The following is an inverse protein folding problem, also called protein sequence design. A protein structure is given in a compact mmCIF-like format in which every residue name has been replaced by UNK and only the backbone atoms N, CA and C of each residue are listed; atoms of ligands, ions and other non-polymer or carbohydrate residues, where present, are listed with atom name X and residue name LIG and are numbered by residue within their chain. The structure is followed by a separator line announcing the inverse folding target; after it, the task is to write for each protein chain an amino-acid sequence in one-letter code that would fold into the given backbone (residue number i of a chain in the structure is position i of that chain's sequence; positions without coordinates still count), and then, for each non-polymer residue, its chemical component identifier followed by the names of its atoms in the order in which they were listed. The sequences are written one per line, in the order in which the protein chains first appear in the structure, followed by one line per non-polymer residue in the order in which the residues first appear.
data_IF_589487106538
#
_entry.id   IF_589487106538
#
_cell.length_a   1.000
_cell.length_b   1.000
_cell.length_c   1.000
_cell.angle_alpha   90.00
_cell.angle_beta   90.00
_cell.angle_gamma   90.00
#
_symmetry.space_group_name_H-M   'P 1'
#
loop_
_entity.id
_entity.type
_entity.pdbx_description
1 polymer ?
#
# COMPACT_ATOMS: atom_id res chain seq x y z
N UNK A 1 10.80 1.36 2.61
CA UNK A 1 9.70 1.66 2.64
C UNK A 1 8.90 0.68 1.46
N UNK A 2 7.90 0.96 0.97
CA UNK A 2 6.91 0.16 0.46
C UNK A 2 5.82 1.05 -0.29
N UNK A 3 5.77 1.09 -1.35
CA UNK A 3 4.98 2.15 -1.74
C UNK A 3 4.38 1.69 -3.27
N UNK A 4 3.48 1.46 -3.22
CA UNK A 4 2.75 0.58 -4.49
C UNK A 4 2.17 2.19 -4.89
N UNK A 5 2.89 2.98 -5.69
CA UNK A 5 2.41 3.78 -7.00
C UNK A 5 3.61 3.85 -7.88
N UNK A 6 3.63 5.10 -9.11
CA UNK A 6 4.54 4.57 -10.04
C UNK A 6 4.48 6.63 -10.16
N UNK A 7 5.97 6.88 -10.34
CA UNK A 7 5.89 8.42 -11.02
C UNK A 7 5.28 8.31 -12.45
N UNK A 8 5.50 9.54 -13.47
CA UNK A 8 4.75 9.47 -15.16
C UNK A 8 5.53 8.50 -15.64
N UNK A 9 7.11 8.37 -15.54
CA UNK A 9 8.31 7.97 -16.29
C UNK A 9 8.32 6.32 -15.85
N UNK A 10 7.43 5.69 -14.47
CA UNK A 10 7.73 4.52 -14.00
C UNK A 10 7.59 3.28 -15.26
N UNK A 11 8.63 2.77 -15.89
CA UNK A 11 8.16 1.85 -16.82
C UNK A 11 6.42 0.52 -16.62
N UNK A 12 6.28 1.01 -15.36
CA UNK A 12 4.70 0.44 -15.48
C UNK A 12 3.73 0.84 -16.27
N UNK A 13 4.06 2.37 -16.22
CA UNK A 13 3.30 2.93 -17.14
C UNK A 13 2.89 3.03 -18.05
N UNK A 14 4.30 2.38 -19.44
CA UNK A 14 3.95 2.05 -21.03
C UNK A 14 3.86 0.41 -20.56
N UNK A 15 4.39 -0.38 -20.00
CA UNK A 15 4.33 -1.64 -20.25
C UNK A 15 3.13 -2.29 -19.68
N UNK A 16 2.42 -1.83 -18.58
CA UNK A 16 1.23 -2.20 -17.58
C UNK A 16 0.18 -0.99 -17.66
N UNK A 17 -0.27 -0.68 -18.86
CA UNK A 17 -1.23 0.48 -18.96
C UNK A 17 -2.19 0.24 -17.98
N UNK A 18 -3.20 -1.00 -18.30
CA UNK A 18 -4.39 -1.48 -17.35
C UNK A 18 -3.75 -1.47 -15.84
N UNK A 19 -2.80 -0.78 -15.41
CA UNK A 19 -2.46 -0.91 -13.97
C UNK A 19 -3.21 0.18 -13.68
N UNK A 20 -3.77 1.27 -14.59
CA UNK A 20 -4.01 2.64 -14.13
C UNK A 20 -5.17 2.96 -14.62
N UNK A 21 -6.02 3.69 -14.09
CA UNK A 21 -7.32 4.59 -14.81
C UNK A 21 -6.78 5.54 -15.66
N UNK A 22 -6.93 5.49 -16.86
CA UNK A 22 -7.06 6.77 -17.92
C UNK A 22 -8.77 6.87 -17.99
N UNK A 23 -8.28 8.21 -17.88
CA UNK A 23 -9.33 9.05 -18.61
C UNK A 23 -9.81 9.21 -19.84
N UNK A 24 -10.78 9.54 -20.70
CA UNK A 24 -11.25 9.63 -21.61
C UNK A 24 -10.51 10.04 -23.00
N UNK A 25 -9.34 11.09 -22.81
CA UNK A 25 -8.86 11.68 -23.13
C UNK A 25 -7.10 11.12 -23.05
N UNK A 26 -7.12 9.79 -22.73
CA UNK A 26 -5.94 8.95 -22.07
C UNK A 26 -4.87 9.39 -21.14
N UNK A 27 -5.12 10.28 -20.56
CA UNK A 27 -4.12 10.74 -19.41
C UNK A 27 -4.97 10.31 -17.95
N UNK A 28 -3.83 9.72 -17.19
CA UNK A 28 -3.64 9.09 -16.15
C UNK A 28 -3.77 10.46 -14.96
N UNK A 29 -4.97 10.40 -14.03
CA UNK A 29 -4.99 11.40 -13.09
C UNK A 29 -4.06 11.06 -11.88
N UNK A 30 -3.29 12.11 -11.15
CA UNK A 30 -2.41 12.41 -10.41
C UNK A 30 -2.99 11.66 -9.37
N UNK A 31 -2.23 11.05 -7.77
CA UNK A 31 -3.09 10.58 -6.73
C UNK A 31 -3.40 11.65 -5.86
N UNK A 32 -4.50 11.53 -4.79
CA UNK A 32 -4.79 12.72 -3.86
C UNK A 32 -5.33 11.91 -2.72
N UNK A 33 -4.75 12.39 -1.74
CA UNK A 33 -5.49 12.19 -0.25
C UNK A 33 -5.94 13.41 0.38
N UNK A 34 -7.13 13.82 0.51
CA UNK A 34 -7.56 15.53 0.14
C UNK A 34 -7.33 15.56 1.80
N UNK A 35 -6.34 16.79 2.04
CA UNK A 35 -6.43 17.77 1.42
C UNK A 35 -5.57 18.11 0.02
N UNK A 36 -4.29 16.78 0.20
CA UNK A 36 -3.05 17.08 -0.32
C UNK A 36 -3.80 16.02 -1.30
N UNK A 37 -2.14 16.79 -2.77
CA UNK A 37 -2.09 16.66 -3.70
C UNK A 37 -1.18 15.70 -4.17
N UNK A 38 -0.70 15.14 -5.00
CA UNK A 38 0.31 14.59 -5.76
C UNK A 38 0.89 14.20 -7.09
N UNK A 39 1.06 15.28 -7.36
CA UNK A 39 0.97 15.52 -8.96
C UNK A 39 1.94 15.13 -9.51
N UNK A 40 2.83 14.21 -8.64
CA UNK A 40 4.58 13.46 -8.62
C UNK A 40 4.42 12.06 -9.06
N UNK A 41 3.12 11.60 -9.02
CA UNK A 41 2.99 10.03 -8.99
C UNK A 41 1.51 9.64 -9.08
N UNK A 42 1.17 8.51 -9.95
CA UNK A 42 -0.18 8.20 -10.28
C UNK A 42 -0.62 6.51 -9.28
N UNK A 43 -1.72 6.90 -8.91
CA UNK A 43 -2.14 5.78 -8.09
C UNK A 43 -2.91 4.54 -9.15
N UNK A 44 -2.26 3.35 -8.71
CA UNK A 44 -2.51 1.93 -9.55
C UNK A 44 -4.02 1.59 -9.46
N UNK A 45 -4.68 1.21 -10.19
CA UNK A 45 -6.25 0.75 -10.37
C UNK A 45 -5.70 -0.79 -10.28
N UNK A 46 -6.83 -1.31 -9.65
CA UNK A 46 -7.00 -2.99 -9.03
C UNK A 46 -7.50 -4.01 -9.93
N UNK A 47 -8.55 -3.57 -10.40
CA UNK A 47 -9.75 -4.14 -11.45
C UNK A 47 -9.51 -4.62 -12.71
N UNK A 48 -8.54 -4.27 -12.89
CA UNK A 48 -8.45 -4.72 -14.27
C UNK A 48 -7.83 -6.34 -13.97
N UNK A 49 -6.51 -6.31 -13.24
CA UNK A 49 -5.30 -7.33 -13.13
C UNK A 49 -5.11 -7.16 -11.79
N UNK A 50 -5.91 -7.88 -10.76
CA UNK A 50 -5.10 -7.91 -9.72
C UNK A 50 -4.92 -8.90 -8.92
N UNK A 51 -4.74 -10.14 -9.95
CA UNK A 51 -3.76 -11.23 -10.03
C UNK A 51 -2.15 -11.17 -10.25
N UNK A 52 -2.24 -10.01 -11.72
CA UNK A 52 -0.48 -9.33 -11.67
C UNK A 52 0.19 -8.53 -10.76
N UNK A 53 -0.75 -7.97 -10.58
CA UNK A 53 -0.93 -6.79 -9.22
C UNK A 53 0.13 -7.95 -8.20
N UNK A 54 -0.95 -8.76 -7.41
CA UNK A 54 -0.15 -9.28 -6.52
C UNK A 54 1.15 -10.07 -6.70
N UNK A 55 1.19 -10.89 -7.74
CA UNK A 55 2.39 -11.64 -8.22
C UNK A 55 3.36 -10.49 -8.08
N UNK A 56 3.47 -9.55 -8.89
CA UNK A 56 4.43 -8.54 -9.21
C UNK A 56 4.90 -7.94 -7.65
N UNK A 57 4.13 -7.68 -6.66
CA UNK A 57 3.92 -7.11 -5.76
C UNK A 57 5.05 -7.78 -4.47
N UNK A 58 4.58 -9.08 -4.45
CA UNK A 58 5.35 -10.34 -4.02
C UNK A 58 6.81 -10.65 -4.78
N UNK A 59 6.80 -10.41 -5.96
CA UNK A 59 8.02 -10.69 -6.82
C UNK A 59 9.13 -9.28 -6.25
N UNK A 60 8.65 -8.05 -5.96
CA UNK A 60 9.44 -7.27 -5.74
C UNK A 60 9.77 -7.00 -4.10
N UNK A 61 8.86 -7.39 -3.57
CA UNK A 61 8.71 -7.87 -1.68
C UNK A 61 10.27 -9.12 -1.54
N UNK A 62 10.21 -10.04 -2.47
CA UNK A 62 11.01 -11.20 -2.13
C UNK A 62 12.51 -10.49 -2.68
N UNK A 63 12.53 -9.76 -3.53
CA UNK A 63 14.00 -9.17 -4.31
C UNK A 63 14.90 -8.75 -3.31
N UNK A 64 14.03 -7.87 -2.21
CA UNK A 64 14.43 -6.79 -1.22
C UNK A 64 14.67 -7.93 0.16
N UNK A 65 13.35 -8.96 0.37
CA UNK A 65 14.10 -10.25 1.24
C UNK A 65 15.39 -10.54 0.83
N UNK A 66 15.92 -10.94 -0.20
CA UNK A 66 17.02 -12.05 -0.33
C UNK A 66 18.12 -11.40 -0.34
N UNK A 67 17.71 -9.92 0.03
CA UNK A 67 19.01 -9.01 0.44
C UNK A 67 19.06 -8.73 1.89
N UNK A 68 17.77 -9.38 2.65
CA UNK A 68 18.03 -9.34 4.38
C UNK A 68 17.00 -8.08 4.65
N UNK A 69 16.54 -7.89 3.90
CA UNK A 69 15.20 -6.55 4.12
C UNK A 69 13.65 -7.88 4.63
N UNK A 70 13.51 -7.89 6.59
CA UNK A 70 12.54 -8.33 6.80
C UNK A 70 11.50 -7.62 7.66
N UNK A 71 11.53 -6.16 6.88
CA UNK A 71 10.52 -5.10 7.37
C UNK A 71 10.21 -4.24 6.18
N UNK A 72 8.71 -3.88 6.49
CA UNK A 72 8.02 -3.39 5.07
C UNK A 72 7.31 -2.21 5.50
N UNK A 73 7.93 -0.99 6.17
CA UNK A 73 7.04 -0.09 6.47
C UNK A 73 6.12 0.62 5.08
N UNK A 74 4.77 -0.06 4.72
CA UNK A 74 3.84 0.20 3.55
C UNK A 74 3.33 1.39 4.06
N UNK A 75 3.31 2.33 2.69
CA UNK A 75 2.59 3.62 2.14
C UNK A 75 1.49 3.92 2.49
N UNK A 76 0.38 4.47 2.93
CA UNK A 76 -1.02 4.86 2.74
C UNK A 76 -1.55 3.41 2.25
N UNK A 77 -1.52 1.80 3.13
CA UNK A 77 -2.16 1.05 2.81
C UNK A 77 -3.81 1.14 2.92
N UNK A 78 -4.34 1.89 3.21
CA UNK A 78 -5.78 2.47 3.10
C UNK A 78 -6.05 2.86 1.82
N UNK A 79 -5.27 3.20 0.57
CA UNK A 79 -5.83 3.91 -0.21
C UNK A 79 -5.49 3.08 -1.28
N UNK A 80 -5.68 1.10 -0.81
CA UNK A 80 -5.75 0.11 -2.08
C UNK A 80 -6.29 -0.49 -1.26
N UNK A 81 -7.06 -1.59 -1.95
CA UNK A 81 -7.64 -3.12 -1.84
C UNK A 81 -7.44 -3.48 -0.65
N UNK A 82 -8.46 -3.94 0.80
CA UNK A 82 -8.28 -4.31 1.75
C UNK A 82 -7.87 -6.19 1.50
N UNK A 83 -8.09 -6.69 0.46
CA UNK A 83 -7.99 -8.37 -0.18
C UNK A 83 -6.73 -8.41 -1.08
N UNK A 84 -6.70 -6.97 -1.64
CA UNK A 84 -4.86 -7.27 -1.61
C UNK A 84 -3.88 -7.01 -0.85
N UNK A 85 -4.18 -6.64 -0.04
CA UNK A 85 -2.73 -6.51 1.29
C UNK A 85 -2.90 -8.36 2.01
N UNK A 86 -4.08 -8.47 2.28
CA UNK A 86 -4.83 -9.60 2.78
C UNK A 86 -3.78 -10.84 2.01
N UNK A 87 -4.13 -10.58 0.28
CA UNK A 87 -3.45 -12.01 0.00
C UNK A 87 -2.12 -11.76 -0.05
N UNK A 88 -1.31 -10.56 -0.68
CA UNK A 88 0.21 -9.97 -0.45
C UNK A 88 0.97 -10.81 0.53
N UNK A 89 0.53 -10.57 1.82
CA UNK A 89 1.24 -10.83 3.37
C UNK A 89 0.78 -11.86 3.66
N UNK A 90 -0.71 -12.74 3.28
CA UNK A 90 -0.99 -14.34 3.06
C UNK A 90 0.13 -14.80 2.50
N UNK A 91 0.51 -14.55 1.09
CA UNK A 91 1.61 -15.23 0.23
C UNK A 91 2.87 -15.02 0.79
N UNK A 92 3.33 -13.80 1.16
CA UNK A 92 5.03 -14.15 2.09
C UNK A 92 4.94 -14.58 3.12
N UNK A 93 4.02 -14.20 4.05
CA UNK A 93 4.39 -14.85 5.81
C UNK A 93 4.11 -16.32 6.09
N UNK A 94 3.55 -17.05 4.31
CA UNK A 94 3.46 -18.66 4.51
C UNK A 94 4.71 -18.84 4.21
N UNK A 95 5.79 -18.62 3.36
CA UNK A 95 6.79 -19.47 3.43
C UNK A 95 8.15 -18.38 4.10
N UNK A 96 7.57 -16.96 4.61
CA UNK A 96 8.93 -16.17 5.23
C UNK A 96 7.70 -15.48 6.69
N UNK A 97 7.46 -16.21 7.45
CA UNK A 97 6.64 -15.94 8.51
C UNK A 97 7.37 -14.44 9.47
N UNK A 98 8.76 -14.77 9.52
CA UNK A 98 9.60 -14.01 10.42
C UNK A 98 9.82 -12.08 9.99
N UNK A 99 9.05 -12.17 8.01
CA UNK A 99 8.74 -10.99 8.05
C UNK A 99 7.58 -10.04 8.22
N UNK A 100 7.68 -8.38 8.55
CA UNK A 100 7.20 -7.85 9.41
C UNK A 100 6.81 -6.46 8.26
N UNK A 101 4.86 -6.58 8.59
CA UNK A 101 4.37 -5.41 7.79
C UNK A 101 4.13 -4.14 8.64
N UNK A 102 4.40 -3.00 8.77
CA UNK A 102 3.94 -2.05 8.96
C UNK A 102 2.91 -0.85 8.39
N UNK A 103 1.79 -0.86 8.83
CA UNK A 103 0.69 -0.06 8.19
C UNK A 103 0.46 1.54 8.41
N UNK A 104 1.35 2.15 7.72
CA UNK A 104 0.99 3.74 7.69
C UNK A 104 -0.46 3.98 7.39
N UNK A 105 -1.37 3.84 8.07
CA UNK A 105 -3.31 3.83 7.71
C UNK A 105 -3.02 5.12 9.00
N UNK A 106 -3.21 6.55 8.70
CA UNK A 106 -4.17 7.70 9.28
C UNK A 106 -5.68 7.83 8.81
N UNK A 107 -6.15 7.05 9.02
CA UNK A 107 -8.14 6.75 8.67
C UNK A 107 -8.98 6.41 9.32
N UNK A 108 -9.84 6.40 8.71
CA UNK A 108 -11.47 6.15 9.68
C UNK A 108 -10.66 5.00 11.18
N UNK A 109 -11.02 4.59 12.12
CA UNK A 109 -10.55 3.20 13.34
C UNK A 109 -11.16 2.46 12.50
N UNK A 110 -11.95 2.41 11.67
CA UNK A 110 -12.36 0.61 11.39
C UNK A 110 -11.66 -0.23 10.22
N UNK A 111 -11.29 0.81 9.65
CA UNK A 111 -10.05 0.30 8.06
C UNK A 111 -9.07 0.15 9.20
N UNK A 112 -8.27 0.97 10.04
CA UNK A 112 -7.52 1.05 11.09
C UNK A 112 -7.15 -0.84 11.29
N UNK A 113 -7.96 -0.40 12.04
CA UNK A 113 -8.77 -2.33 12.87
C UNK A 113 -8.26 -3.45 11.60
N UNK A 114 -9.39 -3.49 10.43
CA UNK A 114 -9.40 -4.19 9.17
C UNK A 114 -7.93 -4.44 8.84
N UNK A 115 -7.41 -3.72 8.78
CA UNK A 115 -5.68 -3.91 8.29
C UNK A 115 -4.40 -4.56 9.11
N UNK A 116 -4.95 -4.49 10.20
CA UNK A 116 -4.32 -4.82 11.62
C UNK A 116 -5.02 -6.60 11.23
N UNK A 117 -6.80 -6.70 11.78
CA UNK A 117 -6.79 -7.78 11.30
C UNK A 117 -6.45 -9.13 10.10
N UNK A 118 -6.45 -8.34 8.84
CA UNK A 118 -5.82 -8.92 7.84
C UNK A 118 -4.81 -9.31 7.62
N UNK A 119 -3.55 -9.04 8.92
CA UNK A 119 -2.47 -9.36 8.82
C UNK A 119 -1.29 -8.49 9.10
N UNK A 120 -1.52 -7.27 8.72
CA UNK A 120 -0.44 -5.89 9.55
C UNK A 120 0.14 -6.54 10.50
N UNK A 121 1.10 -7.32 11.04
CA UNK A 121 1.69 -6.80 12.27
C UNK A 121 1.61 -5.71 13.03
N UNK A 122 2.05 -4.35 12.45
CA UNK A 122 2.27 -2.99 13.13
C UNK A 122 1.31 -2.38 12.60
N UNK A 123 0.96 -1.13 13.48
CA UNK A 123 0.09 -0.24 12.85
C UNK A 123 0.45 1.55 13.11
N UNK A 124 0.47 2.70 12.12
CA UNK A 124 0.83 3.84 13.16
C UNK A 124 -0.59 4.12 13.50
N UNK A 125 -0.61 4.89 14.32
CA UNK A 125 -1.87 5.23 15.27
C UNK A 125 -2.03 6.52 15.40
N UNK A 126 -3.53 6.97 15.60
CA UNK A 126 -3.23 8.23 16.25
C UNK A 126 -2.70 9.66 17.24
N UNK A 127 -1.55 8.73 17.97
CA UNK A 127 -0.72 8.97 19.01
C UNK A 127 -0.61 10.90 18.66
N UNK A 128 -0.11 11.00 17.75
CA UNK A 128 0.59 12.38 17.20
C UNK A 128 -0.38 13.31 17.66
N UNK A 129 -2.06 13.05 17.95
CA UNK A 129 -3.39 13.95 17.70
C UNK A 129 -3.72 13.47 19.25
N UNK A 130 -3.31 12.70 20.57
CA UNK A 130 -3.18 12.80 21.81
C UNK A 130 -2.19 13.65 22.74
N UNK A 131 -2.51 14.38 22.97
CA UNK A 131 -1.70 15.32 23.96
C UNK A 131 -2.30 15.72 25.29
N UNK A 132 -3.29 15.92 25.21
CA UNK A 132 -3.94 16.13 27.36
C UNK A 132 -4.18 14.81 27.23
N UNK A 133 -4.00 14.93 28.87
CA UNK A 133 -4.27 13.58 29.79
C UNK A 133 -5.69 12.46 30.10
N UNK A 134 -6.64 13.35 29.19
CA UNK A 134 -8.02 12.40 28.78
C UNK A 134 -7.82 11.98 27.57
N UNK A 135 -7.13 12.90 26.40
CA UNK A 135 -6.68 11.86 24.94
C UNK A 135 -5.86 10.63 25.42
N UNK A 136 -5.21 10.37 26.44
CA UNK A 136 -3.79 9.57 26.18
C UNK A 136 -4.78 8.38 27.64
N UNK A 137 -5.37 8.51 28.31
CA UNK A 137 -6.10 7.48 29.24
C UNK A 137 -7.34 6.88 28.84
#
# INVERSE_FOLDING_TARGET
DFALQCSPDHPWVDKHPDWFHHRPDGTIAYAENPPKKYQDIYPVAFDADMDGLVAETVRVLRHWMDHGVRIFRVDNPHTKPVVFWERVIGEVNRADPDVIFLAEAFTRPAMMATLAQIGFQQSYTYFTWRNTKQELT
#
